data_IF_863429944136
#
_entry.id   IF_863429944136
#
_cell.length_a   1.000
_cell.length_b   1.000
_cell.length_c   1.000
_cell.angle_alpha   90.00
_cell.angle_beta   90.00
_cell.angle_gamma   90.00
#
_symmetry.space_group_name_H-M   'P 1'
#
loop_
_entity.id
_entity.type
_entity.pdbx_description
1 polymer ?
#
# COMPACT_ATOMS: atom_id res chain seq x y z
N UNK A 1 -22.80 -1.86 6.86
CA UNK A 1 -21.55 -2.28 7.14
C UNK A 1 -21.75 -2.29 9.11
N UNK A 2 -21.72 -3.46 9.74
CA UNK A 2 -22.09 -3.14 11.41
C UNK A 2 -20.35 -2.87 11.89
N UNK A 3 -20.49 -2.14 12.88
CA UNK A 3 -19.31 -2.06 13.74
C UNK A 3 -18.72 -2.90 14.66
N UNK A 4 -18.27 -4.06 14.49
CA UNK A 4 -17.81 -4.99 15.68
C UNK A 4 -17.08 -4.58 17.12
N UNK A 5 -16.28 -3.92 16.63
CA UNK A 5 -15.41 -3.36 17.45
C UNK A 5 -14.25 -2.11 17.18
N UNK A 6 -13.56 -1.66 18.57
CA UNK A 6 -12.76 -0.54 18.15
C UNK A 6 -11.60 -0.72 19.33
N UNK A 7 -10.38 -0.64 18.55
CA UNK A 7 -9.43 -0.55 19.45
C UNK A 7 -8.42 0.77 18.88
N UNK A 8 -7.91 1.51 20.62
CA UNK A 8 -7.12 3.00 20.19
C UNK A 8 -5.23 2.47 20.44
N UNK A 9 -5.49 1.05 20.16
CA UNK A 9 -3.92 0.43 20.40
C UNK A 9 -3.22 0.92 21.34
N UNK A 10 -3.46 0.88 22.44
CA UNK A 10 -3.22 1.01 23.44
C UNK A 10 -2.49 3.09 23.73
N UNK A 11 -3.66 3.53 22.78
CA UNK A 11 -2.89 4.96 22.18
C UNK A 11 -2.03 5.49 21.41
N UNK A 12 -1.40 4.50 20.63
CA UNK A 12 -0.72 3.95 19.74
C UNK A 12 -1.18 3.74 18.69
N UNK A 13 -2.00 4.73 17.89
CA UNK A 13 -2.38 5.06 16.63
C UNK A 13 -1.56 5.21 15.68
N UNK A 14 -1.51 6.03 14.81
CA UNK A 14 -0.68 6.49 13.23
C UNK A 14 -0.26 5.61 12.45
N UNK A 15 -1.21 4.53 12.13
CA UNK A 15 -1.11 3.55 11.34
C UNK A 15 -0.78 3.91 9.44
N UNK A 16 -0.11 2.40 9.51
CA UNK A 16 0.34 2.95 7.75
C UNK A 16 -0.24 2.25 6.97
N UNK A 17 0.47 1.95 5.63
CA UNK A 17 -0.45 1.04 4.76
C UNK A 17 0.16 -0.27 4.63
N UNK A 18 -0.06 -0.84 5.59
CA UNK A 18 0.29 -2.25 5.81
C UNK A 18 -0.20 -3.17 6.62
N UNK A 19 -1.54 -3.75 6.47
CA UNK A 19 -2.36 -4.54 7.33
C UNK A 19 -1.77 -6.14 6.79
N UNK A 20 -1.09 -7.01 7.38
CA UNK A 20 -1.85 -8.45 7.39
C UNK A 20 -1.97 -9.34 8.20
N UNK A 21 -2.58 -10.21 8.18
CA UNK A 21 -2.95 -11.48 9.04
C UNK A 21 -2.25 -13.02 8.88
N UNK A 22 -1.52 -13.24 9.87
CA UNK A 22 -1.41 -14.31 10.20
C UNK A 22 -2.10 -15.47 10.79
N UNK A 23 -2.40 -16.83 10.39
CA UNK A 23 -2.52 -17.75 10.95
C UNK A 23 -1.76 -18.16 11.85
N UNK A 24 -1.79 -17.96 12.96
CA UNK A 24 -0.97 -18.23 13.97
C UNK A 24 -0.73 -20.35 13.90
N UNK A 25 0.47 -20.62 14.41
CA UNK A 25 0.72 -22.12 14.86
C UNK A 25 -0.25 -22.70 15.63
N UNK A 26 -0.56 -21.95 16.66
CA UNK A 26 -2.00 -22.10 18.00
C UNK A 26 -3.37 -21.31 17.51
N UNK A 27 -3.25 -21.65 15.95
CA UNK A 27 -5.08 -21.36 15.38
C UNK A 27 -5.30 -19.74 15.83
N UNK A 28 -4.55 -18.99 16.38
CA UNK A 28 -4.98 -17.66 16.90
C UNK A 28 -5.12 -16.69 15.47
N UNK A 29 -5.69 -15.92 15.60
CA UNK A 29 -5.30 -15.03 14.06
C UNK A 29 -4.91 -13.60 14.08
N UNK A 30 -3.70 -13.89 14.26
CA UNK A 30 -3.20 -12.52 14.57
C UNK A 30 -3.08 -11.29 13.41
N UNK A 31 -3.68 -10.10 13.90
CA UNK A 31 -3.23 -8.90 12.48
C UNK A 31 -2.00 -8.06 12.54
N UNK A 32 -1.37 -8.27 12.00
CA UNK A 32 0.05 -7.43 11.95
C UNK A 32 -0.21 -5.71 11.61
N UNK A 33 0.13 -4.80 11.77
CA UNK A 33 -0.03 -3.50 11.31
C UNK A 33 1.15 -2.88 11.26
N UNK A 34 1.11 -1.81 10.12
CA UNK A 34 2.74 -1.34 9.88
C UNK A 34 2.06 0.44 10.72
N UNK A 35 3.07 0.87 11.17
CA UNK A 35 2.88 2.34 11.66
C UNK A 35 3.44 3.37 10.39
N UNK A 36 2.79 4.60 10.16
CA UNK A 36 3.12 5.77 9.49
C UNK A 36 3.52 5.87 10.25
N UNK A 37 4.83 6.71 11.27
CA UNK A 37 6.14 7.20 11.86
C UNK A 37 5.69 6.43 13.26
N UNK A 38 7.16 6.55 13.33
CA UNK A 38 7.73 6.96 15.05
C UNK A 38 6.63 7.19 15.89
N UNK A 39 6.18 7.10 17.26
CA UNK A 39 7.53 6.10 17.91
C UNK A 39 7.48 4.70 18.24
N UNK A 40 6.58 3.80 16.75
CA UNK A 40 6.13 2.91 17.05
C UNK A 40 6.49 2.58 15.57
N UNK A 41 6.76 0.83 15.31
CA UNK A 41 7.08 0.25 13.84
C UNK A 41 6.09 -0.54 13.77
N UNK A 42 5.33 -1.31 14.76
CA UNK A 42 4.36 -2.36 14.15
C UNK A 42 3.91 -2.67 15.43
N UNK A 43 2.30 -2.90 14.98
CA UNK A 43 1.01 -3.53 16.19
C UNK A 43 0.96 -4.91 15.33
N UNK A 44 1.19 -5.81 16.71
CA UNK A 44 0.23 -7.42 16.19
C UNK A 44 -0.95 -7.24 17.68
N UNK A 45 -2.21 -7.51 16.78
CA UNK A 45 -3.06 -7.93 17.89
C UNK A 45 -4.03 -9.22 17.61
N UNK A 46 -4.25 -9.73 18.46
CA UNK A 46 -5.34 -11.28 18.30
C UNK A 46 -6.30 -10.51 17.96
N UNK A 47 -7.21 -10.78 17.13
CA UNK A 47 -8.28 -10.95 16.20
C UNK A 47 -9.35 -12.16 15.89
N UNK A 48 -8.59 -13.25 16.72
CA UNK A 48 -9.74 -14.39 17.06
C UNK A 48 -10.71 -14.63 17.16
N UNK A 49 -11.16 -13.05 18.06
CA UNK A 49 -12.28 -12.50 18.45
C UNK A 49 -12.52 -11.51 18.26
N UNK A 50 -13.46 -11.09 16.95
CA UNK A 50 -13.07 -10.10 16.68
C UNK A 50 -13.98 -9.07 17.14
N UNK A 51 -14.60 -9.13 18.32
CA UNK A 51 -15.45 -8.18 19.04
C UNK A 51 -14.92 -7.76 20.27
N UNK A 52 -13.18 -8.72 20.59
CA UNK A 52 -12.50 -8.64 21.55
C UNK A 52 -11.07 -8.65 21.16
N UNK A 53 -10.45 -8.05 20.58
CA UNK A 53 -9.42 -7.82 19.72
C UNK A 53 -8.57 -7.01 21.01
N UNK A 54 -7.09 -7.92 21.06
CA UNK A 54 -6.15 -7.52 22.17
C UNK A 54 -5.24 -7.54 21.40
N UNK A 55 -4.45 -5.98 21.66
CA UNK A 55 -3.08 -6.16 21.39
C UNK A 55 -1.85 -7.14 22.05
N UNK A 56 -1.09 -7.38 21.26
CA UNK A 56 -0.16 -8.93 21.40
C UNK A 56 1.15 -8.37 21.94
N UNK A 57 1.54 -7.40 21.10
CA UNK A 57 3.16 -6.20 21.02
C UNK A 57 3.16 -5.34 20.16
N UNK A 58 3.54 -4.35 20.96
CA UNK A 58 4.19 -3.14 20.07
C UNK A 58 5.73 -2.88 20.21
N UNK A 59 6.12 -2.79 18.97
CA UNK A 59 7.83 -2.13 18.86
C UNK A 59 7.92 -1.06 18.63
N UNK A 60 8.95 -0.36 18.85
CA UNK A 60 9.48 1.06 18.69
C UNK A 60 10.88 0.77 17.81
N UNK A 61 9.83 1.82 16.82
CA UNK A 61 11.34 2.67 15.69
C UNK A 61 12.45 3.03 16.50
N UNK A 62 13.40 3.01 15.92
CA UNK A 62 14.89 3.14 16.80
C UNK A 62 15.44 4.83 16.78
N UNK A 63 14.05 5.64 15.98
CA UNK A 63 14.41 6.94 16.38
C UNK A 63 13.13 7.72 15.15
N UNK A 64 12.89 8.93 15.68
CA UNK A 64 11.60 9.60 15.46
C UNK A 64 11.29 10.00 13.79
N UNK A 65 12.97 9.58 12.83
CA UNK A 65 12.97 9.97 11.53
C UNK A 65 13.19 8.85 11.32
N UNK A 66 12.07 7.86 11.22
CA UNK A 66 12.14 6.28 10.53
C UNK A 66 10.83 6.04 10.77
N UNK A 67 10.24 5.65 9.36
CA UNK A 67 8.90 4.84 9.65
C UNK A 67 9.07 3.96 9.44
N UNK A 68 7.44 2.83 9.48
CA UNK A 68 7.53 1.72 9.01
C UNK A 68 6.35 1.46 8.15
N UNK A 69 6.10 2.11 7.23
CA UNK A 69 4.72 2.40 6.67
C UNK A 69 4.05 1.30 5.83
N UNK A 70 4.86 0.19 5.63
CA UNK A 70 4.10 -0.71 4.90
C UNK A 70 4.50 -1.95 6.00
N UNK A 71 3.95 -3.19 5.35
CA UNK A 71 4.61 -4.42 6.16
C UNK A 71 3.76 -5.54 5.56
N UNK A 72 4.10 -7.11 5.56
CA UNK A 72 3.52 -8.20 4.52
C UNK A 72 3.93 -9.43 5.84
N UNK A 73 2.87 -10.58 5.68
CA UNK A 73 3.54 -11.52 6.52
C UNK A 73 2.73 -13.20 5.74
N UNK A 74 3.71 -14.05 5.28
CA UNK A 74 3.29 -15.07 5.24
C UNK A 74 4.08 -16.25 5.77
N UNK A 75 2.94 -16.94 6.59
CA UNK A 75 3.03 -17.76 7.54
C UNK A 75 4.18 -17.35 8.93
N UNK A 76 5.10 -17.89 9.41
CA UNK A 76 5.63 -17.09 10.36
C UNK A 76 6.81 -16.12 9.47
N UNK A 77 7.16 -15.46 9.10
CA UNK A 77 7.89 -14.17 8.68
C UNK A 77 7.07 -13.16 7.99
N UNK A 78 7.62 -12.26 8.79
CA UNK A 78 6.99 -10.56 8.41
C UNK A 78 8.18 -9.93 7.70
N UNK A 79 7.88 -9.63 7.13
CA UNK A 79 8.60 -7.97 6.30
C UNK A 79 8.23 -6.67 6.57
N UNK A 80 8.96 -5.83 7.04
CA UNK A 80 8.70 -4.46 7.29
C UNK A 80 9.47 -3.29 6.74
N UNK A 81 9.02 -2.65 6.33
CA UNK A 81 9.75 -1.68 5.72
C UNK A 81 9.83 -0.59 6.65
N UNK A 82 11.21 0.08 5.60
CA UNK A 82 11.77 0.93 7.08
C UNK A 82 12.24 2.18 5.73
N UNK A 83 11.34 3.35 6.13
CA UNK A 83 11.63 4.76 5.50
C UNK A 83 12.27 5.45 6.20
N UNK A 84 13.37 6.15 5.56
CA UNK A 84 13.83 7.55 6.70
C UNK A 84 13.48 8.67 6.08
N UNK A 85 12.87 9.94 6.88
CA UNK A 85 12.61 10.96 6.73
C UNK A 85 13.18 12.12 5.72
N UNK A 86 14.68 11.92 5.54
CA UNK A 86 15.78 12.35 5.10
C UNK A 86 16.46 11.27 4.72
N UNK A 87 17.16 11.64 3.27
CA UNK A 87 18.38 10.70 2.35
C UNK A 87 19.56 10.78 3.50
N UNK A 88 19.95 9.54 2.97
CA UNK A 88 21.31 8.80 3.65
C UNK A 88 21.68 8.55 5.24
N UNK A 89 20.53 8.61 5.61
CA UNK A 89 19.79 8.25 7.07
C UNK A 89 19.85 6.44 7.29
N UNK A 90 19.92 6.39 8.61
CA UNK A 90 19.87 4.84 8.60
C UNK A 90 19.21 4.80 10.37
N UNK A 91 18.01 3.09 10.18
CA UNK A 91 17.80 2.59 9.32
C UNK A 91 17.33 2.59 8.01
N UNK A 92 17.26 2.47 7.00
CA UNK A 92 16.86 2.62 5.54
C UNK A 92 16.80 1.64 4.87
N UNK A 93 15.78 0.85 4.58
CA UNK A 93 15.74 -0.92 4.08
C UNK A 93 14.27 -1.76 4.29
N UNK A 94 14.60 -3.07 4.96
CA UNK A 94 13.24 -3.61 5.40
C UNK A 94 14.04 -4.43 6.48
N UNK A 95 13.26 -5.02 6.90
CA UNK A 95 13.50 -5.84 7.90
C UNK A 95 12.87 -7.15 7.80
N UNK A 96 13.61 -8.55 8.11
CA UNK A 96 12.81 -9.80 8.01
C UNK A 96 12.30 -9.94 9.89
N UNK A 97 11.54 -10.83 9.75
CA UNK A 97 11.44 -10.53 11.32
C UNK A 97 10.56 -12.55 11.19
N UNK A 98 11.27 -13.14 12.40
CA UNK A 98 10.63 -14.39 12.95
C UNK A 98 9.47 -14.09 13.84
N UNK A 99 8.15 -14.33 13.22
CA UNK A 99 7.05 -14.06 14.32
C UNK A 99 6.40 -15.67 14.70
N UNK A 100 7.22 -16.91 14.88
CA UNK A 100 6.58 -17.75 14.55
C UNK A 100 6.07 -18.02 16.78
N UNK A 101 6.08 -16.80 17.52
CA UNK A 101 5.76 -16.92 18.93
C UNK A 101 5.35 -15.25 18.42
N UNK A 102 4.45 -14.76 18.51
CA UNK A 102 3.84 -13.40 18.02
C UNK A 102 3.49 -12.66 19.04
N UNK A 103 3.91 -13.24 20.33
CA UNK A 103 3.85 -11.96 21.44
C UNK A 103 5.94 -11.62 21.30
N UNK A 104 6.69 -12.08 20.38
CA UNK A 104 8.45 -11.89 20.81
C UNK A 104 8.90 -12.19 19.41
N UNK A 105 8.60 -11.33 18.16
CA UNK A 105 8.99 -11.24 16.91
C UNK A 105 10.23 -10.98 17.15
N UNK A 106 11.14 -11.69 16.42
CA UNK A 106 12.32 -11.95 16.53
C UNK A 106 13.28 -11.54 15.10
N UNK A 107 13.90 -10.44 14.96
CA UNK A 107 14.91 -9.74 13.43
C UNK A 107 15.47 -10.92 13.86
N UNK A 108 15.54 -11.35 12.51
CA UNK A 108 16.22 -12.26 11.51
C UNK A 108 17.52 -11.37 10.71
N UNK A 109 16.95 -10.35 9.51
CA UNK A 109 18.17 -9.73 8.80
C UNK A 109 17.74 -8.02 8.60
N UNK A 110 18.30 -7.37 8.47
CA UNK A 110 18.23 -6.19 7.66
C UNK A 110 18.54 -6.24 6.27
N UNK A 111 18.00 -5.92 5.27
CA UNK A 111 18.37 -5.36 3.97
C UNK A 111 18.66 -4.09 4.14
N UNK A 112 19.78 -3.30 4.27
CA UNK A 112 19.98 -1.84 4.13
C UNK A 112 20.08 -1.24 2.31
N UNK A 113 19.17 -0.61 2.74
CA UNK A 113 18.87 0.97 1.21
C UNK A 113 19.27 1.62 1.49
N UNK A 114 20.14 2.27 2.27
CA UNK A 114 20.50 3.51 2.83
C UNK A 114 21.64 3.97 1.35
N UNK A 115 21.73 5.55 1.54
CA UNK A 115 22.48 5.97 0.25
C UNK A 115 21.99 7.47 0.25
N UNK A 116 23.29 8.16 -0.61
CA UNK A 116 23.19 9.44 -0.46
C UNK A 116 22.03 10.28 -0.85
N UNK A 117 21.45 9.24 -1.89
CA UNK A 117 19.53 9.59 -2.25
C UNK A 117 19.25 8.88 -1.98
N UNK A 118 19.01 8.47 -1.08
CA UNK A 118 17.81 6.98 -0.90
C UNK A 118 17.22 7.50 0.70
N UNK A 119 16.28 6.77 0.76
CA UNK A 119 15.15 6.94 2.03
C UNK A 119 14.57 5.85 1.93
N UNK A 120 15.15 4.50 1.63
CA UNK A 120 14.78 3.39 2.04
C UNK A 120 13.38 2.98 1.25
N UNK A 121 13.26 1.53 2.20
CA UNK A 121 12.10 1.39 1.74
C UNK A 121 10.43 1.77 1.83
N UNK A 122 9.98 2.49 0.59
CA UNK A 122 8.35 2.39 0.96
C UNK A 122 7.17 1.83 1.12
N UNK A 123 7.44 0.41 0.43
CA UNK A 123 6.25 -0.08 0.43
C UNK A 123 6.80 -1.61 0.06
N UNK A 124 6.04 -2.99 0.87
CA UNK A 124 6.79 -4.06 0.36
C UNK A 124 5.42 -4.67 -0.32
N UNK A 125 5.69 -5.83 -0.96
CA UNK A 125 4.88 -6.65 -1.31
C UNK A 125 5.86 -8.12 -1.31
N UNK A 126 4.71 -9.46 -0.02
CA UNK A 126 5.36 -10.37 -0.28
C UNK A 126 4.40 -11.49 0.38
N UNK A 127 4.31 -12.35 -0.79
CA UNK A 127 2.92 -13.19 -0.42
C UNK A 127 3.23 -14.73 -1.13
N UNK A 128 4.72 -14.42 -1.59
CA UNK A 128 5.05 -16.18 -1.61
C UNK A 128 6.26 -16.85 -1.19
N UNK A 129 6.71 -16.08 -0.12
CA UNK A 129 7.50 -16.81 1.17
C UNK A 129 8.86 -16.63 0.65
N UNK A 130 9.24 -16.13 -0.70
CA UNK A 130 10.61 -16.34 -0.78
C UNK A 130 11.21 -14.76 -1.96
N UNK A 131 10.04 -13.92 -2.01
CA UNK A 131 10.34 -13.25 -2.91
C UNK A 131 10.04 -11.85 -2.32
N UNK A 132 10.55 -10.58 -2.01
CA UNK A 132 9.86 -9.22 -1.55
C UNK A 132 10.24 -8.83 -2.62
N UNK A 133 9.03 -7.84 -3.44
CA UNK A 133 9.16 -6.76 -4.16
C UNK A 133 8.85 -5.86 -3.57
N UNK A 134 10.03 -4.27 -3.70
CA UNK A 134 9.74 -3.04 -2.78
C UNK A 134 9.68 -1.93 -3.71
N UNK A 135 9.12 -0.77 -3.10
CA UNK A 135 9.84 0.37 -3.90
C UNK A 135 10.58 1.13 -2.76
N UNK A 136 11.90 1.42 -3.31
CA UNK A 136 12.90 1.86 -2.77
C UNK A 136 13.72 2.66 -3.50
N UNK A 137 14.20 3.09 -2.59
CA UNK A 137 15.76 3.98 -3.01
C UNK A 137 17.26 2.63 -3.10
N UNK A 138 18.04 2.93 -3.60
CA UNK A 138 19.35 2.24 -3.52
C UNK A 138 20.77 3.61 -2.87
N UNK A 139 21.72 2.55 -2.79
CA UNK A 139 22.97 3.46 -2.36
C UNK A 139 23.76 3.49 -3.67
N UNK A 140 23.74 3.00 -5.05
CA UNK A 140 24.18 2.93 -6.21
C UNK A 140 23.13 3.55 -6.71
N UNK A 141 22.09 4.55 -6.71
CA UNK A 141 20.96 5.26 -7.76
C UNK A 141 20.86 6.58 -7.21
N UNK A 142 21.38 7.11 -8.56
CA UNK A 142 21.40 8.81 -8.08
C UNK A 142 20.02 9.12 -9.37
N UNK A 143 19.09 9.57 -9.00
CA UNK A 143 18.36 10.27 -9.76
C UNK A 143 18.47 11.53 -10.57
N UNK A 144 18.07 11.87 -11.51
CA UNK A 144 17.82 13.10 -12.23
C UNK A 144 17.41 14.49 -11.15
N UNK A 145 16.53 14.11 -10.57
CA UNK A 145 15.54 14.86 -9.58
C UNK A 145 15.29 14.27 -8.62
N UNK A 146 15.70 14.89 -6.91
CA UNK A 146 15.22 14.50 -5.80
C UNK A 146 14.08 13.84 -5.95
N UNK A 147 12.87 13.58 -6.71
CA UNK A 147 11.69 13.58 -6.13
C UNK A 147 11.54 12.14 -6.90
N UNK A 148 12.15 11.92 -7.86
CA UNK A 148 12.29 10.12 -8.43
C UNK A 148 13.56 9.12 -7.64
N UNK A 149 13.61 9.15 -6.54
CA UNK A 149 14.41 8.97 -5.65
C UNK A 149 13.93 7.04 -5.37
N UNK A 150 13.02 6.31 -5.34
CA UNK A 150 12.49 5.00 -5.61
C UNK A 150 11.80 4.41 -6.47
N UNK A 151 12.73 3.42 -6.34
CA UNK A 151 12.80 2.32 -7.35
C UNK A 151 12.18 1.26 -7.44
N UNK A 152 11.41 0.61 -8.67
CA UNK A 152 11.14 -1.08 -7.87
C UNK A 152 12.35 -1.99 -8.19
N UNK A 153 12.14 -2.78 -7.06
CA UNK A 153 13.63 -3.82 -6.81
C UNK A 153 12.67 -4.98 -6.72
N UNK A 154 13.43 -6.23 -7.07
CA UNK A 154 13.28 -7.69 -6.54
C UNK A 154 14.32 -8.17 -5.44
N UNK A 155 13.79 -8.62 -4.29
CA UNK A 155 14.76 -9.25 -3.34
C UNK A 155 14.68 -10.48 -3.39
N UNK A 156 15.33 -11.06 -3.09
CA UNK A 156 15.35 -12.88 -2.97
C UNK A 156 15.38 -12.85 -1.37
N UNK A 157 14.95 -13.73 -0.55
CA UNK A 157 14.66 -13.82 0.83
C UNK A 157 14.44 -15.58 1.08
N UNK A 158 14.45 -16.50 0.19
CA UNK A 158 14.31 -17.43 0.45
C UNK A 158 15.57 -18.02 1.03
N UNK A 159 16.38 -17.78 1.48
CA UNK A 159 17.32 -17.57 2.82
C UNK A 159 16.98 -15.89 3.73
N UNK A 160 16.00 -16.10 4.84
CA UNK A 160 15.76 -14.75 5.33
C UNK A 160 17.02 -13.93 6.33
N UNK A 161 18.02 -14.62 6.07
CA UNK A 161 19.00 -14.48 7.19
C UNK A 161 20.03 -13.66 5.97
N UNK A 162 19.51 -13.76 4.72
CA UNK A 162 20.54 -13.38 3.29
C UNK A 162 19.96 -12.87 2.48
N UNK A 163 18.90 -11.53 2.93
CA UNK A 163 18.41 -11.22 1.58
C UNK A 163 19.31 -10.62 0.25
N UNK A 164 18.67 -11.05 -1.06
CA UNK A 164 19.98 -10.51 -2.18
C UNK A 164 19.09 -10.01 -3.17
N UNK A 165 19.18 -9.16 -3.37
CA UNK A 165 18.80 -7.89 -4.83
C UNK A 165 18.84 -8.88 -5.82
N UNK A 166 18.09 -9.10 -6.75
CA UNK A 166 18.01 -10.28 -8.16
C UNK A 166 17.48 -9.12 -9.32
N UNK A 167 16.90 -8.07 -9.18
CA UNK A 167 16.53 -7.04 -10.40
C UNK A 167 15.87 -6.19 -9.60
N UNK A 168 16.21 -5.17 -10.49
CA UNK A 168 15.46 -3.89 -10.18
C UNK A 168 15.46 -2.83 -11.64
N UNK A 169 13.88 -1.97 -12.04
CA UNK A 169 13.36 -0.99 -12.80
C UNK A 169 13.45 0.45 -12.17
N UNK A 170 13.92 1.11 -12.98
CA UNK A 170 13.15 2.76 -13.01
C UNK A 170 12.39 3.30 -14.16
N UNK A 171 12.08 4.38 -14.09
CA UNK A 171 10.97 5.14 -15.22
C UNK A 171 12.11 5.35 -16.23
N UNK A 172 12.19 5.14 -17.58
CA UNK A 172 13.53 5.79 -18.03
C UNK A 172 13.45 7.23 -18.24
N UNK A 173 14.67 7.72 -18.05
CA UNK A 173 15.23 9.11 -17.73
C UNK A 173 15.13 9.64 -16.55
N UNK A 174 15.09 9.00 -15.61
CA UNK A 174 14.83 9.54 -14.61
C UNK A 174 16.29 9.39 -13.48
N UNK A 175 17.01 8.43 -13.85
CA UNK A 175 18.17 8.12 -13.52
C UNK A 175 19.24 8.71 -14.09
N UNK A 176 20.46 9.61 -13.20
CA UNK A 176 21.66 9.81 -13.90
C UNK A 176 22.19 8.82 -14.81
N UNK A 177 22.99 9.35 -16.06
CA UNK A 177 23.09 8.75 -17.05
C UNK A 177 22.43 7.77 -18.16
N UNK A 178 21.01 7.97 -17.51
CA UNK A 178 20.47 7.78 -18.65
C UNK A 178 20.12 8.21 -20.33
N UNK A 179 20.22 7.39 -21.18
CA UNK A 179 20.28 7.84 -22.64
C UNK A 179 18.77 8.11 -23.06
N UNK A 180 17.47 7.75 -22.64
CA UNK A 180 16.15 8.04 -22.61
C UNK A 180 16.42 9.72 -22.31
N UNK A 181 15.15 10.62 -22.66
CA UNK A 181 14.74 11.58 -22.06
C UNK A 181 14.57 11.83 -20.88
N UNK A 182 14.32 12.66 -20.53
CA UNK A 182 13.90 13.16 -18.67
C UNK A 182 12.32 13.34 -18.86
N UNK A 183 11.34 12.49 -18.37
CA UNK A 183 9.77 12.61 -18.75
C UNK A 183 9.45 14.01 -18.60
N UNK A 184 8.47 14.37 -18.95
CA UNK A 184 7.63 15.62 -18.75
C UNK A 184 6.68 15.46 -17.31
N UNK A 185 6.96 16.57 -16.20
CA UNK A 185 6.69 16.35 -15.09
C UNK A 185 5.22 17.42 -15.12
N UNK A 186 4.69 17.31 -14.01
CA UNK A 186 3.44 17.94 -13.48
C UNK A 186 3.76 19.21 -13.52
N UNK A 187 2.68 19.84 -12.98
CA UNK A 187 2.82 20.90 -12.48
C UNK A 187 3.33 21.08 -11.49
N UNK A 188 4.01 22.32 -11.17
CA UNK A 188 4.76 22.25 -9.83
C UNK A 188 3.71 21.52 -8.29
N UNK A 189 2.70 22.62 -8.08
CA UNK A 189 1.79 22.12 -6.86
C UNK A 189 1.43 20.80 -7.18
N UNK A 190 1.44 19.85 -7.96
CA UNK A 190 1.12 18.06 -8.26
C UNK A 190 2.26 17.29 -8.41
N UNK A 191 2.96 18.06 -9.55
CA UNK A 191 4.41 17.56 -8.73
C UNK A 191 4.70 16.47 -7.79
N UNK A 192 4.58 15.25 -7.44
CA UNK A 192 5.42 14.54 -6.48
C UNK A 192 6.42 13.32 -7.34
N UNK A 193 6.79 12.95 -8.35
CA UNK A 193 8.10 12.43 -8.22
C UNK A 193 7.39 10.71 -9.56
N UNK A 194 8.18 10.65 -9.98
CA UNK A 194 8.47 9.47 -10.48
C UNK A 194 8.71 8.33 -10.27
N UNK A 195 7.85 7.65 -9.18
CA UNK A 195 8.53 6.79 -8.25
C UNK A 195 7.54 5.81 -8.58
N UNK A 196 8.06 4.17 -8.01
CA UNK A 196 7.61 2.63 -7.59
C UNK A 196 6.35 3.67 -6.28
N UNK A 197 5.23 3.26 -6.02
CA UNK A 197 4.25 3.48 -4.59
C UNK A 197 4.00 2.34 -3.90
N UNK A 198 2.88 1.34 -4.68
CA UNK A 198 2.59 0.11 -4.55
C UNK A 198 3.33 -0.77 -5.39
N UNK A 199 3.33 -1.93 -5.14
CA UNK A 199 4.34 -2.98 -5.69
C UNK A 199 3.32 -4.12 -5.55
N UNK A 200 2.37 -5.15 -6.99
CA UNK A 200 1.47 -5.81 -6.71
C UNK A 200 2.35 -7.30 -7.59
N UNK A 201 2.80 -8.03 -7.30
CA UNK A 201 3.15 -9.39 -7.82
C UNK A 201 2.64 -10.93 -7.50
N UNK A 202 1.52 -11.43 -8.14
CA UNK A 202 0.54 -12.54 -7.98
C UNK A 202 0.93 -13.57 -8.27
N UNK A 203 1.22 -15.02 -7.78
CA UNK A 203 1.30 -16.00 -8.35
C UNK A 203 1.07 -16.69 -9.29
N UNK A 204 -0.51 -15.88 -9.95
CA UNK A 204 -1.24 -16.66 -11.24
C UNK A 204 -1.03 -15.72 -12.83
N UNK A 205 0.15 -14.31 -12.03
CA UNK A 205 0.81 -13.91 -13.27
C UNK A 205 2.29 -13.89 -12.60
N UNK A 206 3.09 -14.43 -12.17
CA UNK A 206 4.28 -14.35 -11.41
C UNK A 206 5.65 -13.85 -12.40
N UNK A 207 5.42 -13.61 -13.69
CA UNK A 207 6.04 -12.90 -14.67
C UNK A 207 5.69 -11.45 -14.76
N UNK A 208 4.34 -10.59 -13.84
CA UNK A 208 4.46 -9.68 -14.20
C UNK A 208 4.41 -8.88 -12.68
N UNK A 209 4.93 -7.85 -12.72
CA UNK A 209 4.30 -6.87 -11.91
C UNK A 209 3.22 -5.77 -12.01
N UNK A 210 2.43 -5.75 -11.55
CA UNK A 210 1.94 -4.27 -11.11
C UNK A 210 2.04 -3.10 -10.50
N UNK A 211 2.37 -2.45 -11.15
CA UNK A 211 3.44 -1.29 -10.25
C UNK A 211 2.21 0.08 -10.23
N UNK A 212 1.75 0.86 -9.31
CA UNK A 212 1.49 2.46 -9.12
C UNK A 212 2.76 2.74 -8.95
N UNK A 213 3.05 3.65 -9.96
CA UNK A 213 3.77 4.27 -10.21
C UNK A 213 4.03 6.09 -9.86
N UNK A 214 2.96 6.65 -9.01
CA UNK A 214 2.74 8.12 -8.90
C UNK A 214 2.70 9.03 -10.14
N UNK A 215 3.79 9.82 -10.53
CA UNK A 215 3.54 10.32 -11.28
C UNK A 215 3.67 10.22 -13.15
N UNK A 216 4.29 8.89 -12.69
CA UNK A 216 4.57 7.95 -14.34
C UNK A 216 3.06 7.04 -14.00
N UNK A 217 1.90 6.98 -13.58
CA UNK A 217 1.07 6.60 -14.04
C UNK A 217 0.73 4.60 -13.29
N UNK A 218 -0.08 3.94 -14.07
CA UNK A 218 0.19 2.39 -13.99
C UNK A 218 0.51 1.89 -14.78
N UNK A 219 1.95 0.93 -14.33
CA UNK A 219 2.74 0.53 -15.29
C UNK A 219 2.81 -1.14 -14.57
N UNK A 220 2.68 -2.10 -15.86
CA UNK A 220 3.08 -3.56 -15.68
C UNK A 220 4.30 -4.19 -15.94
N UNK A 221 5.16 -4.57 -15.42
CA UNK A 221 6.42 -5.03 -15.69
C UNK A 221 6.23 -6.39 -15.94
N UNK A 222 7.17 -6.73 -17.19
CA UNK A 222 7.57 -7.87 -17.44
C UNK A 222 8.88 -8.30 -16.29
N UNK A 223 8.82 -8.99 -15.35
CA UNK A 223 9.41 -9.41 -14.41
C UNK A 223 10.31 -11.17 -14.77
N UNK A 224 10.06 -11.83 -15.78
CA UNK A 224 10.20 -12.98 -16.37
C UNK A 224 11.85 -13.26 -16.66
N UNK A 225 12.85 -12.19 -16.39
CA UNK A 225 14.24 -12.21 -16.52
C UNK A 225 14.07 -11.09 -15.73
N UNK A 226 14.85 -11.11 -14.15
CA UNK A 226 14.69 -9.91 -13.35
C UNK A 226 16.02 -8.99 -13.47
N UNK A 227 16.89 -9.73 -14.64
CA UNK A 227 18.25 -8.96 -15.19
C UNK A 227 17.79 -8.25 -16.41
N UNK A 228 17.04 -7.90 -16.78
CA UNK A 228 16.19 -7.40 -18.09
C UNK A 228 14.49 -7.16 -18.11
N UNK A 229 14.18 -6.34 -16.64
CA UNK A 229 13.07 -5.84 -16.61
C UNK A 229 12.87 -4.82 -17.42
N UNK A 230 11.18 -5.00 -18.07
CA UNK A 230 10.60 -4.56 -19.25
C UNK A 230 9.34 -4.03 -18.44
N UNK A 231 8.97 -2.51 -19.35
CA UNK A 231 7.50 -2.15 -19.17
C UNK A 231 6.59 -3.07 -20.45
N UNK A 232 5.78 -3.81 -19.80
CA UNK A 232 4.99 -4.43 -20.53
C UNK A 232 3.61 -3.64 -21.09
N UNK A 233 3.33 -2.77 -20.13
CA UNK A 233 1.92 -1.78 -20.39
C UNK A 233 1.99 -0.75 -19.84
N UNK A 234 1.36 0.26 -20.08
CA UNK A 234 1.48 1.69 -19.32
C UNK A 234 0.22 2.00 -19.23
N UNK A 235 -0.29 3.08 -18.68
CA UNK A 235 -1.52 3.81 -18.42
C UNK A 235 -1.44 4.76 -17.76
N UNK A 236 -1.25 6.19 -18.34
CA UNK A 236 -0.92 7.27 -17.46
C UNK A 236 -2.34 8.40 -17.95
N UNK A 237 -2.76 8.60 -17.01
CA UNK A 237 -3.72 9.76 -17.35
C UNK A 237 -3.67 11.08 -16.65
N UNK A 238 -2.18 11.53 -15.93
CA UNK A 238 -1.91 12.71 -15.80
C UNK A 238 -0.85 13.49 -16.32
N UNK A 239 -0.98 14.47 -17.38
CA UNK A 239 -2.36 15.44 -17.55
C UNK A 239 -3.22 14.52 -17.60
N UNK A 240 -4.19 15.14 -18.01
CA UNK A 240 -4.98 16.49 -17.04
C UNK A 240 -4.85 16.01 -15.69
N UNK A 241 -5.21 15.55 -15.28
CA UNK A 241 -5.04 14.73 -13.65
C UNK A 241 -4.14 14.34 -12.60
N UNK A 242 -3.86 14.74 -11.45
CA UNK A 242 -2.98 15.64 -10.66
C UNK A 242 -1.74 14.47 -9.74
N UNK A 243 -1.77 13.33 -10.45
CA UNK A 243 -1.11 12.57 -10.72
C UNK A 243 -1.41 11.39 -9.05
N UNK A 244 -0.15 10.88 -9.23
CA UNK A 244 -0.25 9.83 -7.71
C UNK A 244 -1.32 8.60 -7.79
N UNK A 245 -1.07 8.01 -9.10
CA UNK A 245 -1.34 6.70 -8.79
C UNK A 245 -0.52 5.82 -8.05
N UNK A 246 -1.56 5.16 -6.69
CA UNK A 246 -1.09 4.53 -5.71
C UNK A 246 -1.25 2.80 -5.82
N UNK A 247 -2.49 2.22 -6.61
CA UNK A 247 -2.39 1.04 -6.67
C UNK A 247 -2.66 0.62 -7.78
N UNK A 248 -1.81 -0.49 -8.34
CA UNK A 248 -2.83 -1.58 -9.63
C UNK A 248 -3.10 -2.70 -9.00
N UNK A 249 -4.62 -3.27 -9.28
CA UNK A 249 -5.32 -4.34 -8.88
C UNK A 249 -5.71 -5.53 -9.72
N UNK A 250 -5.41 -5.76 -10.59
CA UNK A 250 -5.43 -6.81 -11.33
C UNK A 250 -6.53 -7.90 -11.12
N UNK A 251 -7.79 -7.76 -12.04
CA UNK A 251 -8.81 -8.91 -11.21
C UNK A 251 -8.67 -9.89 -13.07
N UNK A 252 -8.34 -11.10 -13.01
CA UNK A 252 -7.39 -12.14 -13.96
C UNK A 252 -8.67 -12.35 -14.45
N UNK A 253 -9.82 -12.62 -13.76
CA UNK A 253 -11.00 -13.64 -15.27
C UNK A 253 -11.44 -12.25 -15.51
N UNK A 254 -11.41 -11.58 -15.14
CA UNK A 254 -12.19 -10.17 -16.38
C UNK A 254 -11.39 -9.48 -17.18
N UNK A 255 -10.02 -9.83 -17.18
CA UNK A 255 -9.09 -9.22 -17.60
C UNK A 255 -9.22 -7.40 -17.74
N UNK A 256 -9.40 -7.09 -16.27
CA UNK A 256 -9.72 -5.56 -16.10
C UNK A 256 -8.52 -4.71 -14.84
N UNK A 257 -8.16 -4.20 -14.63
CA UNK A 257 -7.51 -3.18 -13.51
C UNK A 257 -8.60 -2.18 -12.62
N UNK A 258 -8.36 -2.38 -11.56
CA UNK A 258 -8.82 -1.30 -10.59
C UNK A 258 -7.77 -0.82 -10.27
N UNK A 259 -7.47 0.84 -10.49
CA UNK A 259 -6.40 1.54 -10.37
C UNK A 259 -6.94 2.56 -9.40
N UNK A 260 -6.18 2.75 -8.18
CA UNK A 260 -6.63 3.81 -7.67
C UNK A 260 -5.15 5.18 -7.80
N UNK A 261 -5.96 6.23 -8.05
CA UNK A 261 -5.12 7.54 -7.06
C UNK A 261 -4.95 7.68 -5.65
N UNK A 262 -3.49 8.46 -5.11
CA UNK A 262 -3.76 8.64 -3.55
C UNK A 262 -4.33 10.44 -3.83
N UNK A 263 -5.21 10.18 -2.46
CA UNK A 263 -5.08 11.83 -2.22
C UNK A 263 -4.33 12.16 -1.24
N UNK A 264 -3.04 13.06 -1.63
CA UNK A 264 -2.20 13.54 -0.91
C UNK A 264 -2.11 15.36 -0.17
N UNK A 265 -3.49 16.10 -0.97
CA UNK A 265 -3.23 17.08 -0.43
C UNK A 265 -5.01 17.33 0.52
N UNK A 266 -4.65 17.79 1.83
CA UNK A 266 -5.86 18.22 1.85
C UNK A 266 -6.85 19.19 1.81
N UNK A 267 -7.99 19.28 2.29
CA UNK A 267 -9.23 20.35 2.09
C UNK A 267 -9.51 20.07 0.53
N UNK A 268 -9.36 19.17 -0.20
CA UNK A 268 -9.66 18.68 -1.64
C UNK A 268 -8.79 19.75 -2.88
N UNK A 269 -7.41 19.98 -2.06
CA UNK A 269 -6.85 20.81 -3.04
C UNK A 269 -6.38 20.15 -4.24
N UNK A 270 -6.14 18.62 -4.28
CA UNK A 270 -5.86 18.15 -5.15
C UNK A 270 -7.15 17.30 -6.05
N UNK A 271 -8.10 17.15 -5.99
CA UNK A 271 -9.58 16.60 -6.25
C UNK A 271 -9.31 16.86 -7.68
N UNK A 272 -10.22 15.96 -8.40
CA UNK A 272 -10.64 14.65 -7.75
C UNK A 272 -9.29 13.70 -8.01
N UNK A 273 -9.32 12.51 -6.38
CA UNK A 273 -8.41 11.39 -6.86
C UNK A 273 -9.31 10.14 -6.45
N UNK A 274 -9.12 9.59 -7.79
CA UNK A 274 -10.22 8.35 -8.30
C UNK A 274 -9.72 7.38 -8.07
N UNK A 275 -10.64 6.35 -8.47
CA UNK A 275 -10.43 4.55 -8.46
C UNK A 275 -11.05 4.65 -9.88
N UNK A 276 -9.74 4.09 -10.68
CA UNK A 276 -10.06 3.68 -12.41
C UNK A 276 -10.72 2.51 -12.52
N UNK A 277 -11.24 1.81 -13.45
CA UNK A 277 -12.12 0.58 -13.92
C UNK A 277 -11.19 1.00 -15.33
N UNK A 278 -10.25 0.14 -15.58
CA UNK A 278 -9.73 0.00 -16.84
C UNK A 278 -9.70 -1.60 -17.42
N UNK A 279 -10.06 -1.29 -18.33
CA UNK A 279 -10.23 -2.75 -19.34
C UNK A 279 -8.54 -3.17 -19.83
N UNK A 280 -8.08 -4.22 -19.31
CA UNK A 280 -6.75 -5.07 -19.93
C UNK A 280 -6.65 -6.22 -20.34
N UNK A 281 -7.92 -6.56 -20.86
CA UNK A 281 -7.91 -7.83 -21.87
C UNK A 281 -7.03 -7.67 -22.95
N UNK A 282 -6.14 -6.87 -23.37
CA UNK A 282 -4.75 -6.06 -24.19
C UNK A 282 -3.92 -5.50 -23.28
N UNK A 283 -2.72 -6.27 -22.75
CA UNK A 283 -1.66 -5.63 -22.38
C UNK A 283 -0.91 -4.21 -23.14
N UNK A 284 -0.95 -4.80 -24.33
CA UNK A 284 -0.85 -3.42 -25.48
C UNK A 284 -1.67 -1.98 -25.48
N UNK A 285 -2.85 -2.00 -24.96
CA UNK A 285 -3.96 -1.29 -24.99
C UNK A 285 -5.23 -1.09 -23.72
N UNK A 286 -3.99 -0.51 -22.74
CA UNK A 286 -4.82 -0.63 -21.55
C UNK A 286 -6.27 0.85 -21.68
N UNK A 287 -7.48 0.88 -21.39
CA UNK A 287 -8.42 1.59 -21.85
C UNK A 287 -9.40 1.68 -20.56
N UNK A 288 -9.44 3.08 -19.83
CA UNK A 288 -10.71 3.33 -18.90
C UNK A 288 -11.76 3.50 -19.62
N UNK A 289 -12.44 2.61 -18.99
CA UNK A 289 -14.05 2.44 -18.95
C UNK A 289 -15.28 2.73 -17.98
N UNK A 290 -14.86 2.91 -16.50
CA UNK A 290 -15.48 3.68 -15.78
C UNK A 290 -14.71 4.37 -14.67
N UNK A 291 -15.61 5.12 -13.85
CA UNK A 291 -14.65 5.32 -12.66
C UNK A 291 -15.36 4.70 -10.89
N UNK A 292 -15.11 4.50 -9.98
CA UNK A 292 -16.07 4.21 -8.81
C UNK A 292 -17.01 5.80 -8.39
N UNK A 293 -18.53 5.36 -8.28
CA UNK A 293 -18.90 6.62 -7.57
C UNK A 293 -17.95 6.91 -6.49
N UNK A 294 -17.79 8.49 -6.88
CA UNK A 294 -16.67 9.05 -5.29
C UNK A 294 -17.51 9.41 -4.26
N UNK A 295 -17.34 9.66 -3.33
CA UNK A 295 -18.33 10.28 -1.93
C UNK A 295 -18.52 11.50 -2.49
N UNK A 296 -19.70 12.29 -2.02
CA UNK A 296 -20.38 13.33 -1.98
C UNK A 296 -19.00 14.53 -1.58
N UNK A 297 -18.46 15.20 -2.79
CA UNK A 297 -17.92 16.39 -2.59
C UNK A 297 -17.89 17.31 -1.38
N UNK A 298 -19.01 17.72 -1.62
CA UNK A 298 -19.46 19.27 -0.53
C UNK A 298 -19.52 18.88 0.98
N UNK A 299 -19.50 17.11 1.10
CA UNK A 299 -19.60 16.46 2.54
C UNK A 299 -17.78 16.92 3.26
N UNK A 300 -17.18 15.94 2.29
CA UNK A 300 -15.66 15.90 2.76
C UNK A 300 -14.82 16.75 2.47
N UNK A 301 -15.28 17.11 1.21
CA UNK A 301 -13.85 18.35 0.95
C UNK A 301 -13.30 19.30 1.98
N UNK A 302 -14.24 19.47 2.69
CA UNK A 302 -13.71 20.53 3.78
C UNK A 302 -13.95 20.50 5.08
N UNK A 303 -14.50 18.54 5.34
CA UNK A 303 -14.77 17.83 6.85
C UNK A 303 -13.17 17.98 7.35
N UNK A 304 -12.06 17.72 6.91
CA UNK A 304 -10.50 18.01 7.45
C UNK A 304 -9.83 16.80 7.05
N UNK A 305 -8.58 17.38 6.58
CA UNK A 305 -7.28 16.14 6.08
C UNK A 305 -8.04 16.13 4.95
N UNK A 306 -7.41 14.83 4.69
CA UNK A 306 -7.25 14.51 3.02
C UNK A 306 -8.65 13.62 2.77
N UNK A 307 -9.09 14.50 1.42
CA UNK A 307 -10.75 13.47 0.86
C UNK A 307 -10.16 13.00 -0.39
N UNK A 308 -10.23 11.44 -0.47
CA UNK A 308 -9.93 10.69 -1.95
C UNK A 308 -9.74 9.64 -1.63
N UNK A 309 -9.33 8.72 -3.23
CA UNK A 309 -8.85 7.81 -3.09
C UNK A 309 -8.05 7.13 -2.34
N UNK A 310 -7.41 6.35 -1.79
CA UNK A 310 -6.20 5.52 -1.43
C UNK A 310 -5.87 4.47 -0.94
N UNK A 311 -5.90 3.60 -0.82
CA UNK A 311 -5.41 2.04 -0.22
C UNK A 311 -7.02 1.03 -0.65
N UNK A 312 -6.78 -0.12 -1.47
CA UNK A 312 -7.80 -0.81 -1.79
C UNK A 312 -7.46 -2.33 -1.01
N UNK A 313 -8.30 -2.93 -0.79
CA UNK A 313 -8.26 -4.54 -0.25
C UNK A 313 -7.70 -5.45 -1.74
N UNK A 314 -6.51 -5.76 -1.72
CA UNK A 314 -5.45 -6.26 -2.50
C UNK A 314 -5.62 -7.38 -3.36
N UNK A 315 -6.82 -8.32 -3.23
CA UNK A 315 -6.77 -9.51 -3.18
C UNK A 315 -5.83 -10.52 -2.58
N UNK A 316 -5.04 -10.13 -1.85
CA UNK A 316 -4.06 -11.12 -1.32
C UNK A 316 -3.76 -12.39 -0.81
N UNK A 317 -2.68 -13.13 -2.23
CA UNK A 317 -3.08 -14.39 -2.63
C UNK A 317 -2.65 -15.27 -1.45
N UNK A 318 -2.89 -14.59 0.03
CA UNK A 318 -2.37 -16.09 1.06
C UNK A 318 -3.98 -16.77 1.90
N UNK A 319 -3.46 -17.40 2.37
CA UNK A 319 -4.71 -17.98 3.73
C UNK A 319 -5.24 -16.79 4.18
N UNK A 320 -6.48 -17.45 4.47
CA UNK A 320 -7.25 -16.39 5.62
C UNK A 320 -7.65 -14.88 5.07
N UNK A 321 -7.35 -14.66 3.99
CA UNK A 321 -7.67 -13.34 2.79
C UNK A 321 -9.04 -13.63 2.10
N UNK A 322 -9.89 -12.15 2.02
CA UNK A 322 -10.88 -12.38 1.21
C UNK A 322 -9.88 -12.39 -0.34
N UNK A 323 -10.54 -12.85 -1.35
CA UNK A 323 -10.96 -12.53 -2.96
C UNK A 323 -11.89 -12.47 -3.33
N UNK A 324 -12.06 -11.27 -4.31
CA UNK A 324 -13.25 -10.90 -5.06
C UNK A 324 -12.60 -10.16 -6.76
N UNK A 325 -13.68 -10.76 -7.55
CA UNK A 325 -13.36 -10.00 -8.79
C UNK A 325 -14.59 -8.90 -9.05
N UNK A 326 -15.68 -8.97 -8.37
CA UNK A 326 -16.48 -8.19 -8.22
C UNK A 326 -16.95 -6.96 -7.42
N UNK A 327 -16.46 -7.52 -5.71
CA UNK A 327 -16.81 -6.41 -5.26
C UNK A 327 -15.04 -6.06 -4.40
N UNK A 328 -14.56 -4.45 -4.86
CA UNK A 328 -13.63 -4.02 -4.37
C UNK A 328 -13.63 -3.03 -3.02
N UNK A 329 -13.11 -3.25 -2.45
CA UNK A 329 -13.20 -2.60 -1.09
C UNK A 329 -11.67 -1.51 -1.02
N UNK A 330 -11.95 -0.85 -0.41
CA UNK A 330 -10.93 0.67 -0.56
C UNK A 330 -11.40 2.15 0.77
N UNK A 331 -10.09 2.56 1.51
CA UNK A 331 -10.05 3.69 2.15
C UNK A 331 -10.21 4.98 1.13
N UNK A 332 -11.00 5.84 1.66
CA UNK A 332 -11.02 7.12 1.03
C UNK A 332 -10.65 8.31 2.02
N UNK A 333 -10.01 8.29 2.82
CA UNK A 333 -9.34 9.25 4.19
C UNK A 333 -10.84 9.25 5.04
N UNK A 334 -11.08 10.52 5.25
CA UNK A 334 -12.19 11.57 6.37
C UNK A 334 -13.67 10.63 5.09
N UNK A 335 -13.40 10.06 4.15
CA UNK A 335 -14.92 9.54 3.57
C UNK A 335 -14.87 8.13 3.60
N UNK A 336 -14.27 7.52 4.88
CA UNK A 336 -13.97 6.18 5.59
C UNK A 336 -13.51 4.92 4.07
N UNK A 337 -14.35 3.65 5.06
CA UNK A 337 -13.86 2.96 4.01
C UNK A 337 -15.38 2.22 3.65
N UNK A 338 -15.34 2.26 1.52
CA UNK A 338 -16.26 1.81 1.19
C UNK A 338 -16.12 0.65 0.14
N UNK A 339 -17.38 0.10 -0.31
CA UNK A 339 -17.49 -1.28 -1.03
C UNK A 339 -17.96 -1.12 -2.15
N UNK A 340 -17.49 -1.75 -3.83
CA UNK A 340 -18.00 -1.13 -4.26
C UNK A 340 -18.64 -2.33 -5.26
N UNK A 341 -19.35 -2.69 -6.00
CA UNK A 341 -20.21 -3.82 -6.94
C UNK A 341 -19.34 -3.07 -8.31
N UNK A 342 -18.65 -3.68 -9.12
CA UNK A 342 -18.11 -3.70 -10.37
C UNK A 342 -18.70 -4.75 -11.05
N UNK A 343 -19.63 -5.83 -11.07
CA UNK A 343 -19.96 -6.81 -11.96
C UNK A 343 -20.05 -6.19 -13.24
N UNK A 344 -21.02 -5.06 -13.18
CA UNK A 344 -21.03 -4.23 -14.29
C UNK A 344 -19.96 -2.97 -14.38
N UNK A 345 -19.04 -3.25 -15.42
CA UNK A 345 -17.19 -2.82 -15.12
C UNK A 345 -17.85 -1.35 -15.70
N UNK A 346 -18.89 -1.06 -16.58
CA UNK A 346 -19.26 -0.04 -16.80
C UNK A 346 -19.81 0.96 -15.92
N UNK A 347 -20.60 0.98 -15.24
CA UNK A 347 -21.38 1.18 -14.09
C UNK A 347 -21.36 1.07 -12.63
N UNK A 348 -20.17 1.20 -12.22
CA UNK A 348 -19.71 0.53 -10.28
C UNK A 348 -20.79 0.98 -10.01
N UNK A 349 -21.31 0.63 -8.44
CA UNK A 349 -22.29 1.18 -7.94
C UNK A 349 -21.85 0.73 -5.78
N UNK A 350 -21.67 2.01 -5.54
CA UNK A 350 -21.37 2.08 -4.15
C UNK A 350 -22.32 1.30 -3.42
N UNK A 351 -22.31 -0.17 -2.96
CA UNK A 351 -23.31 -1.03 -1.93
C UNK A 351 -23.05 -0.76 -0.82
N UNK A 352 -22.26 -0.56 0.28
CA UNK A 352 -21.73 -0.48 1.58
C UNK A 352 -20.79 0.59 1.75
N UNK A 353 -21.04 1.33 2.79
CA UNK A 353 -19.31 2.14 3.19
C UNK A 353 -19.89 2.89 4.84
N UNK A 354 -18.77 2.54 5.58
CA UNK A 354 -18.52 3.13 7.03
C UNK A 354 -17.69 4.22 7.34
N UNK A 355 -18.24 5.31 7.92
CA UNK A 355 -17.32 6.51 8.24
C UNK A 355 -17.28 7.04 9.65
N UNK A 356 -16.43 6.31 10.23
CA UNK A 356 -15.92 6.73 11.83
C UNK A 356 -16.20 8.04 11.77
N UNK A 357 -16.86 8.10 13.24
CA UNK A 357 -17.13 9.35 13.68
C UNK A 357 -15.30 10.10 14.14
N UNK A 358 -15.15 11.94 14.40
CA UNK A 358 -13.65 11.91 14.76
C UNK A 358 -13.22 11.43 15.56
N UNK A 359 -11.79 11.14 15.36
CA UNK A 359 -11.43 10.22 16.51
C UNK A 359 -10.86 11.30 17.32
N UNK A 360 -10.60 11.33 18.68
CA UNK A 360 -10.26 12.37 19.77
C UNK A 360 -9.03 13.17 19.58
N UNK A 361 -7.64 11.98 19.02
CA UNK A 361 -7.00 13.00 19.10
C UNK A 361 -6.47 12.91 17.24
N UNK A 362 -7.67 13.30 16.70
CA UNK A 362 -7.81 13.25 15.05
C UNK A 362 -6.88 15.09 14.89
N UNK A 363 -5.38 15.16 14.55
CA UNK A 363 -4.89 16.58 14.20
C UNK A 363 -5.50 17.30 13.23
N UNK A 364 -5.96 16.39 12.19
CA UNK A 364 -6.47 16.73 10.67
C UNK A 364 -8.46 17.29 11.41
N UNK A 365 -8.73 17.12 12.19
CA UNK A 365 -10.43 17.02 12.52
C UNK A 365 -11.48 16.33 12.38
N UNK A 366 -10.99 15.14 11.34
CA UNK A 366 -11.54 14.25 10.93
C UNK A 366 -10.87 12.30 11.15
N UNK A 367 -11.60 11.63 10.73
CA UNK A 367 -10.81 10.33 10.57
C UNK A 367 -10.36 10.47 9.19
N UNK A 368 -9.40 9.90 9.14
CA UNK A 368 -7.78 9.35 7.94
C UNK A 368 -7.98 7.77 7.89
N UNK A 369 -8.96 7.17 7.40
CA UNK A 369 -8.99 5.84 7.43
C UNK A 369 -7.46 5.61 6.34
N UNK A 370 -6.84 4.97 6.63
CA UNK A 370 -5.52 4.98 5.42
C UNK A 370 -5.32 3.54 4.92
N UNK A 371 -5.81 2.54 5.78
CA UNK A 371 -5.71 1.02 4.97
C UNK A 371 -7.04 0.35 5.38
N UNK A 372 -6.77 -1.21 4.43
CA UNK A 372 -8.22 -1.61 4.91
C UNK A 372 -7.32 -3.30 4.41
N UNK A 373 -8.26 -4.33 5.31
CA UNK A 373 -7.96 -5.77 4.73
C UNK A 373 -8.91 -6.19 5.26
N UNK A 374 -9.59 -7.40 4.08
CA UNK A 374 -10.38 -8.25 4.49
C UNK A 374 -10.46 -9.60 4.71
N UNK A 375 -11.02 -10.29 5.87
CA UNK A 375 -10.15 -11.96 5.95
C UNK A 375 -11.41 -12.39 5.55
N UNK A 376 -11.39 -13.27 5.25
CA UNK A 376 -12.03 -14.84 4.89
C UNK A 376 -13.21 -15.08 5.50
N UNK A 377 -13.46 -14.45 6.33
CA UNK A 377 -14.93 -14.43 7.68
C UNK A 377 -16.01 -13.40 6.82
N UNK A 378 -15.13 -12.28 5.84
CA UNK A 378 -15.50 -11.40 5.06
C UNK A 378 -15.57 -9.91 6.37
N UNK A 379 -14.53 -10.33 7.21
CA UNK A 379 -14.57 -9.18 8.25
C UNK A 379 -13.87 -8.09 7.98
N UNK A 380 -14.00 -7.09 7.83
CA UNK A 380 -13.28 -5.66 7.10
C UNK A 380 -12.50 -4.68 8.30
N UNK A 381 -11.03 -5.06 8.35
CA UNK A 381 -10.20 -4.36 8.86
C UNK A 381 -9.51 -3.13 8.50
N UNK A 382 -10.34 -1.51 9.28
CA UNK A 382 -9.78 -0.81 8.44
C UNK A 382 -8.89 0.01 9.82
N UNK A 383 -8.00 1.04 9.46
CA UNK A 383 -7.39 1.28 10.32
C UNK A 383 -6.75 3.11 9.87
N UNK A 384 -6.76 3.74 11.26
CA UNK A 384 -6.45 5.27 10.81
C UNK A 384 -4.98 5.93 11.17
N UNK A 385 -5.12 6.49 10.42
CA UNK A 385 -3.37 7.09 9.72
C UNK A 385 -2.86 7.95 11.10
N UNK A 386 -3.99 8.48 12.31
CA UNK A 386 -3.82 9.16 13.32
C UNK A 386 -3.71 8.55 14.26
N UNK A 387 -4.62 9.10 15.31
CA UNK A 387 -5.06 8.54 16.91
C UNK A 387 -6.25 7.34 16.90
N UNK A 388 -6.96 7.29 15.76
CA UNK A 388 -7.95 6.09 15.51
C UNK A 388 -7.58 4.73 15.76
N UNK A 389 -6.48 4.39 15.29
CA UNK A 389 -6.19 3.01 15.91
C UNK A 389 -7.23 1.82 14.65
N UNK A 390 -7.24 0.78 15.14
CA UNK A 390 -8.08 0.20 14.81
C UNK A 390 -9.79 -0.40 14.45
N UNK A 391 -10.44 -0.27 13.29
CA UNK A 391 -11.95 -0.64 13.10
C UNK A 391 -12.33 -2.16 12.86
N UNK A 392 -12.89 -2.39 13.30
CA UNK A 392 -13.60 -4.15 12.85
C UNK A 392 -14.97 -4.26 12.45
N UNK A 393 -15.09 -4.35 11.28
CA UNK A 393 -16.61 -4.13 10.75
C UNK A 393 -17.12 -5.46 10.04
N UNK A 394 -18.20 -5.74 10.03
CA UNK A 394 -18.90 -7.03 9.37
C UNK A 394 -19.22 -6.04 7.96
N UNK A 395 -19.16 -6.99 7.18
CA UNK A 395 -19.36 -6.97 5.55
C UNK A 395 -21.00 -7.46 5.74
N UNK A 396 -21.90 -6.68 5.27
CA UNK A 396 -23.58 -7.43 5.60
C UNK A 396 -23.88 -7.41 4.19
N UNK A 397 -23.37 -8.01 3.21
CA UNK A 397 -23.78 -8.02 1.44
C UNK A 397 -23.47 -8.91 0.88
#
# INVERSE_FOLDING_TARGET
MTLLSHHELDGFGGMGEGIAMQMADDGRRILWMAHESAPKNFTGVDVTDPKNPRVIVQTDMPHMKVRSNSLDVVGNLMVVANQTKEVNMKPAGFDVYDISTPEHPKLISHFDCSGPYSRGVHAVWFVDGKTVHISSGAHDFQPHNPKDDQIYRIVDISNPSKPVETGRWWYPGTRVGDTAPQPPRLPAQFDTGFRAHNTNVFPQRPDRAYVGYIDGGAIVLDISNPADIKMASHWNHSPPFNGFTHTVLPLFDRGLWVVSDECVQDDGKDWPKLVWVVDARSDANPVPVSTFPAPPYDAFAKRGGRFGAHNLHENLPLPVSFKSDTLIIGTFFNAGVRVYDTTNPYQVEEVAYFVPGTPRLAPAGAIQLNDVFVDDRRLVYTIDRFGGGLYILEMNI
#
